data_IF_565384666699
#
_entry.id   IF_565384666699
#
_cell.length_a   1.000
_cell.length_b   1.000
_cell.length_c   1.000
_cell.angle_alpha   90.00
_cell.angle_beta   90.00
_cell.angle_gamma   90.00
#
_symmetry.space_group_name_H-M   'P 1'
#
loop_
_entity.id
_entity.type
_entity.pdbx_description
1 polymer ?
#
# COMPACT_ATOMS: atom_id res chain seq x y z
N UNK A 1 -4.84 7.77 5.40
CA UNK A 1 -3.18 8.24 5.55
C UNK A 1 -2.22 8.36 6.92
N UNK A 2 -3.00 9.80 7.52
CA UNK A 2 -2.23 10.30 8.90
C UNK A 2 -2.64 8.75 10.08
N UNK A 3 -3.01 7.73 9.88
CA UNK A 3 -3.38 6.58 10.95
C UNK A 3 -1.92 5.69 10.80
N UNK A 4 -1.79 5.57 9.00
CA UNK A 4 -0.17 4.81 8.75
C UNK A 4 0.88 5.63 9.12
N UNK A 5 0.69 6.72 9.26
CA UNK A 5 2.08 7.87 9.17
C UNK A 5 2.54 7.71 11.09
N UNK A 6 1.05 8.07 11.80
CA UNK A 6 1.41 7.76 13.10
C UNK A 6 1.94 6.45 13.38
N UNK A 7 1.36 5.34 13.15
CA UNK A 7 1.60 4.03 13.62
C UNK A 7 3.31 3.64 13.03
N UNK A 8 3.79 4.43 12.03
CA UNK A 8 5.10 4.08 11.55
C UNK A 8 5.89 4.99 12.70
N UNK A 9 5.76 6.14 12.28
CA UNK A 9 6.62 6.85 13.21
C UNK A 9 6.68 6.55 14.86
N UNK A 10 5.43 5.76 15.64
CA UNK A 10 5.02 5.22 16.49
C UNK A 10 5.86 4.39 17.39
N UNK A 11 6.41 3.38 15.84
CA UNK A 11 7.28 2.24 15.67
C UNK A 11 9.04 2.89 15.84
N UNK A 12 9.04 3.72 15.83
CA UNK A 12 10.19 4.04 15.42
C UNK A 12 10.45 4.89 16.57
N UNK A 13 9.77 5.46 17.78
CA UNK A 13 9.67 6.48 18.97
C UNK A 13 9.74 5.26 20.06
N UNK A 14 9.26 4.31 19.54
CA UNK A 14 8.89 2.93 20.86
C UNK A 14 10.50 2.58 20.83
N UNK A 15 10.93 2.37 19.79
CA UNK A 15 12.73 1.90 19.93
C UNK A 15 13.45 2.56 20.86
N UNK A 16 13.21 4.33 20.92
CA UNK A 16 14.20 5.47 21.54
C UNK A 16 13.57 5.13 22.81
N UNK A 17 12.39 5.11 22.82
CA UNK A 17 11.40 4.74 24.64
C UNK A 17 12.49 3.80 25.11
N UNK A 18 12.50 2.68 24.39
CA UNK A 18 13.08 1.27 24.98
C UNK A 18 14.45 1.73 25.30
N UNK A 19 15.12 2.52 24.32
CA UNK A 19 16.73 2.79 24.60
C UNK A 19 16.82 3.21 25.74
N UNK A 20 15.80 4.79 26.35
CA UNK A 20 15.75 5.35 27.43
C UNK A 20 15.56 4.41 28.82
N UNK A 21 14.66 3.82 28.22
CA UNK A 21 14.31 2.94 29.89
C UNK A 21 15.51 1.92 30.08
N UNK A 22 16.58 1.61 28.80
CA UNK A 22 17.44 0.55 29.76
C UNK A 22 18.87 1.60 30.08
N UNK A 23 18.64 3.12 30.24
CA UNK A 23 19.57 3.67 30.51
C UNK A 23 20.50 4.35 29.01
N UNK A 24 20.17 4.12 27.96
CA UNK A 24 20.91 4.08 26.47
C UNK A 24 19.85 5.26 26.11
N UNK A 25 21.03 6.05 25.19
CA UNK A 25 20.59 6.96 24.50
C UNK A 25 20.24 6.48 23.07
N UNK A 26 19.60 6.61 21.85
CA UNK A 26 19.62 6.60 20.71
C UNK A 26 18.96 7.74 20.22
N UNK A 27 19.49 8.14 19.11
CA UNK A 27 18.68 8.82 18.01
C UNK A 27 19.01 8.47 16.59
N UNK A 28 17.52 8.18 16.03
CA UNK A 28 17.42 8.05 14.34
C UNK A 28 17.18 8.64 13.65
N UNK A 29 17.88 8.99 12.49
CA UNK A 29 17.77 10.03 11.22
C UNK A 29 17.63 9.22 9.86
N UNK A 30 16.81 9.20 8.83
CA UNK A 30 16.86 8.39 7.79
C UNK A 30 17.98 8.99 6.97
N UNK A 31 19.15 7.67 6.23
CA UNK A 31 20.17 7.92 5.45
C UNK A 31 19.67 8.90 4.48
N UNK A 32 20.33 10.00 3.72
CA UNK A 32 20.47 10.89 2.87
C UNK A 32 20.25 10.54 1.53
N UNK A 33 20.64 9.31 1.75
CA UNK A 33 20.72 7.84 0.23
C UNK A 33 19.31 7.68 0.13
N UNK A 34 18.66 6.88 1.21
CA UNK A 34 17.24 6.31 1.34
C UNK A 34 16.34 7.52 0.71
N UNK A 35 16.55 9.06 0.95
CA UNK A 35 15.55 10.14 0.90
C UNK A 35 15.73 10.41 -0.26
N UNK A 36 16.91 10.43 -0.94
CA UNK A 36 17.49 10.83 -2.25
C UNK A 36 16.75 9.73 -3.30
N UNK A 37 16.56 8.40 -3.20
CA UNK A 37 16.19 7.60 -3.84
C UNK A 37 14.96 7.47 -3.77
N UNK A 38 14.09 7.31 -2.30
CA UNK A 38 12.51 7.36 -2.54
C UNK A 38 11.90 8.34 -3.08
N UNK A 39 12.77 10.08 -2.86
CA UNK A 39 12.11 11.28 -3.82
C UNK A 39 12.13 10.98 -5.02
N UNK A 40 13.40 10.57 -5.86
CA UNK A 40 13.31 10.36 -7.54
C UNK A 40 12.47 9.15 -8.00
N UNK A 41 12.08 8.53 -7.10
CA UNK A 41 11.27 7.02 -7.34
C UNK A 41 9.79 7.64 -7.30
N UNK A 42 9.24 8.50 -6.82
CA UNK A 42 8.15 9.36 -6.35
C UNK A 42 8.11 10.19 -7.64
N UNK A 43 8.80 11.36 -7.73
CA UNK A 43 8.93 12.15 -8.51
C UNK A 43 8.90 11.79 -10.34
N UNK A 44 9.68 10.03 -10.66
CA UNK A 44 9.06 10.19 -11.70
C UNK A 44 8.10 8.94 -11.70
N UNK A 45 7.13 9.01 -10.79
CA UNK A 45 5.81 8.22 -10.86
C UNK A 45 4.62 9.52 -10.81
N UNK A 46 5.54 10.80 -10.14
CA UNK A 46 4.31 11.77 -10.40
C UNK A 46 4.48 12.39 -11.83
N UNK A 47 5.64 12.21 -12.49
CA UNK A 47 5.65 13.17 -14.03
C UNK A 47 4.47 11.85 -14.78
N UNK A 48 4.46 10.96 -14.49
CA UNK A 48 3.04 10.08 -15.63
C UNK A 48 1.95 10.49 -15.04
N UNK A 49 1.60 11.43 -14.33
CA UNK A 49 0.22 11.75 -13.53
C UNK A 49 -0.31 12.84 -13.99
N UNK A 50 -1.86 12.84 -13.66
CA UNK A 50 -2.26 14.36 -14.49
C UNK A 50 -1.83 15.50 -13.56
N UNK A 51 -1.03 15.36 -12.34
CA UNK A 51 -0.52 16.79 -11.75
C UNK A 51 0.72 17.14 -12.34
N UNK A 52 1.21 16.66 -13.13
CA UNK A 52 1.99 16.80 -14.09
C UNK A 52 2.10 17.06 -15.55
N UNK A 53 0.66 17.58 -15.89
CA UNK A 53 0.16 18.07 -16.81
C UNK A 53 0.75 19.41 -17.29
N UNK A 54 1.52 19.90 -17.98
CA UNK A 54 1.65 21.28 -18.34
C UNK A 54 0.47 21.76 -18.62
N UNK A 55 -0.83 21.96 -18.67
CA UNK A 55 -1.98 22.80 -18.85
C UNK A 55 -2.86 22.85 -17.27
N UNK A 56 -1.97 21.88 -16.52
CA UNK A 56 -2.74 21.92 -14.81
C UNK A 56 -1.97 23.02 -14.18
N UNK A 57 -2.16 24.12 -13.73
CA UNK A 57 -1.78 24.71 -12.92
C UNK A 57 -1.86 24.48 -11.79
N UNK A 58 -1.43 24.18 -10.45
CA UNK A 58 -1.88 24.15 -8.73
C UNK A 58 -0.74 24.12 -8.12
N UNK A 59 -1.34 24.36 -6.67
CA UNK A 59 -0.72 24.91 -5.84
C UNK A 59 0.84 23.79 -5.10
N UNK A 60 0.63 22.42 -5.46
CA UNK A 60 1.40 21.81 -5.36
C UNK A 60 2.39 21.28 -6.11
N UNK A 61 2.42 22.16 -7.77
CA UNK A 61 3.48 22.00 -8.35
C UNK A 61 4.11 23.53 -8.67
N UNK A 62 5.45 23.33 -8.54
CA UNK A 62 6.50 24.49 -9.11
C UNK A 62 6.46 24.97 -10.03
N UNK A 63 7.40 25.89 -10.19
CA UNK A 63 7.42 26.51 -11.28
C UNK A 63 8.46 25.92 -12.68
N UNK A 64 9.47 25.32 -12.07
CA UNK A 64 10.23 24.12 -12.46
C UNK A 64 9.30 22.87 -12.80
N UNK A 65 8.02 22.33 -12.14
CA UNK A 65 7.15 21.02 -12.75
C UNK A 65 7.66 19.91 -11.51
N UNK A 66 7.96 20.43 -10.43
CA UNK A 66 7.95 19.61 -9.31
C UNK A 66 6.81 19.60 -8.59
N UNK A 67 6.51 18.28 -8.26
CA UNK A 67 5.49 18.33 -7.34
C UNK A 67 5.50 18.15 -6.07
N UNK A 68 5.02 18.88 -4.81
CA UNK A 68 6.16 18.96 -3.73
C UNK A 68 5.54 17.77 -2.37
N UNK A 69 4.00 18.01 -2.42
CA UNK A 69 3.42 17.47 -1.51
C UNK A 69 2.48 15.90 -1.77
N UNK A 70 2.06 16.20 -3.21
CA UNK A 70 0.86 14.40 -3.49
C UNK A 70 2.09 13.14 -3.34
N UNK A 71 1.24 12.27 -2.78
CA UNK A 71 1.72 10.65 -3.46
C UNK A 71 1.38 10.66 -4.70
N UNK A 72 2.63 9.73 -5.19
CA UNK A 72 2.04 9.26 -6.71
C UNK A 72 0.84 8.13 -7.17
N UNK A 73 0.79 7.19 -5.47
CA UNK A 73 -0.41 5.89 -5.93
C UNK A 73 -1.72 5.97 -4.85
N UNK A 74 -1.81 4.70 -4.98
CA UNK A 74 -3.34 4.87 -3.92
C UNK A 74 -2.77 4.77 -2.32
N UNK A 75 -4.10 5.58 -1.52
CA UNK A 75 -4.05 5.26 -0.06
C UNK A 75 -3.56 3.85 0.51
N UNK A 76 -4.01 2.69 -0.63
CA UNK A 76 -3.69 1.28 -0.01
C UNK A 76 -2.31 1.07 -0.30
N UNK A 77 -1.74 1.31 -1.46
CA UNK A 77 -0.08 1.74 -1.57
C UNK A 77 0.74 1.98 -0.66
N UNK A 78 0.20 3.60 -0.56
CA UNK A 78 1.00 3.93 1.02
C UNK A 78 0.53 3.58 1.95
N UNK A 79 -0.47 2.86 2.31
CA UNK A 79 -0.33 1.75 3.56
C UNK A 79 -0.06 0.53 3.90
N UNK A 80 0.34 0.07 2.78
CA UNK A 80 1.66 -1.28 2.11
C UNK A 80 2.83 -0.66 2.24
N UNK A 81 3.20 0.13 1.71
CA UNK A 81 4.53 1.20 1.89
C UNK A 81 4.70 1.22 3.61
N UNK A 82 4.19 1.80 4.11
CA UNK A 82 3.96 1.63 5.71
C UNK A 82 3.72 0.51 6.50
N UNK A 83 3.57 -0.05 6.39
CA UNK A 83 3.41 -1.31 6.92
C UNK A 83 4.46 -2.36 7.44
N UNK A 84 5.56 -1.76 7.15
CA UNK A 84 6.85 -1.87 7.30
C UNK A 84 7.47 -1.14 7.10
N UNK A 85 8.35 -0.91 8.64
CA UNK A 85 9.80 -0.40 9.48
C UNK A 85 11.00 -1.32 8.40
N UNK A 86 11.76 -0.66 7.88
CA UNK A 86 13.04 -1.15 6.97
C UNK A 86 13.99 -0.65 8.07
N UNK A 87 14.69 -0.80 8.87
CA UNK A 87 15.76 -0.40 9.62
C UNK A 87 17.05 0.04 8.76
N UNK A 88 17.45 -0.59 7.70
CA UNK A 88 18.66 -0.38 7.05
C UNK A 88 17.97 1.22 6.34
N UNK A 89 16.75 1.44 6.06
CA UNK A 89 17.01 3.33 5.69
C UNK A 89 17.68 4.27 6.49
N UNK A 90 17.80 3.54 8.15
CA UNK A 90 17.74 4.73 9.03
C UNK A 90 19.27 4.49 9.29
N UNK A 91 20.14 5.99 10.31
CA UNK A 91 21.45 5.97 10.85
C UNK A 91 21.02 5.67 12.41
N UNK A 92 21.56 5.01 13.04
CA UNK A 92 21.67 4.77 14.30
C UNK A 92 22.56 5.63 15.51
N UNK A 93 22.06 6.32 15.68
CA UNK A 93 23.55 7.01 16.57
C UNK A 93 22.95 6.60 17.94
N UNK A 94 24.24 6.76 19.42
CA UNK A 94 24.20 6.89 20.59
C UNK A 94 24.83 5.24 21.31
N UNK A 95 24.13 5.12 22.48
CA UNK A 95 24.79 3.96 23.36
C UNK A 95 24.29 2.92 22.83
N UNK A 96 22.51 2.61 22.38
CA UNK A 96 21.49 1.98 22.33
C UNK A 96 20.99 1.73 21.17
N UNK A 97 22.42 1.71 20.26
CA UNK A 97 22.16 1.38 18.48
C UNK A 97 21.82 0.07 18.22
N UNK A 98 22.68 -0.89 19.21
CA UNK A 98 22.55 -2.34 19.14
C UNK A 98 20.74 -2.64 19.47
N UNK A 99 19.99 -2.19 19.58
CA UNK A 99 18.56 -2.39 19.77
C UNK A 99 18.07 -2.56 18.29
N UNK A 100 18.36 -1.87 17.61
CA UNK A 100 17.91 -1.87 16.05
C UNK A 100 19.61 -2.57 14.70
N UNK A 101 20.30 -2.64 15.21
CA UNK A 101 21.21 -2.97 14.54
C UNK A 101 21.00 -4.46 13.80
N UNK A 102 20.93 -5.17 14.95
CA UNK A 102 20.56 -6.42 14.26
C UNK A 102 18.98 -6.65 13.65
N UNK A 103 18.12 -5.88 13.39
CA UNK A 103 17.15 -5.75 12.57
C UNK A 103 17.38 -5.47 11.35
N UNK A 104 17.02 -5.84 10.37
CA UNK A 104 16.36 -5.43 9.07
C UNK A 104 15.16 -4.83 8.72
N UNK A 105 14.69 -5.54 9.08
CA UNK A 105 12.88 -5.07 8.99
C UNK A 105 11.66 -5.31 10.38
N UNK A 106 11.10 -4.71 10.23
CA UNK A 106 9.89 -4.86 11.63
C UNK A 106 8.77 -4.43 11.35
N UNK A 107 7.74 -5.50 10.97
CA UNK A 107 6.19 -5.47 9.72
C UNK A 107 5.21 -5.14 11.28
N UNK A 108 4.69 -3.70 11.03
CA UNK A 108 3.56 -2.92 11.81
C UNK A 108 2.19 -3.52 11.66
N UNK A 109 2.29 -3.97 10.38
CA UNK A 109 0.43 -3.90 9.92
C UNK A 109 0.13 -3.13 9.21
N UNK A 110 -0.80 -2.63 8.64
CA UNK A 110 -1.97 -1.29 8.37
C UNK A 110 -3.19 -1.75 8.41
N UNK A 111 -4.37 -0.76 8.50
CA UNK A 111 -5.52 -0.74 8.68
C UNK A 111 -5.67 -1.41 7.04
N UNK A 112 -7.19 -2.07 6.93
CA UNK A 112 -7.75 -2.60 6.09
C UNK A 112 -8.97 -1.69 6.04
N UNK A 113 -9.13 -0.97 4.94
CA UNK A 113 -10.39 -0.17 4.84
C UNK A 113 -10.71 -0.63 3.61
N UNK A 114 -10.43 -0.95 2.57
CA UNK A 114 -10.94 -1.91 1.39
C UNK A 114 -12.04 -2.79 1.81
N UNK A 115 -13.02 -2.86 1.29
CA UNK A 115 -13.90 -3.98 0.97
C UNK A 115 -13.34 -5.01 0.25
N UNK A 116 -13.16 -6.31 0.57
CA UNK A 116 -12.57 -7.51 0.44
C UNK A 116 -14.18 -8.46 0.05
N UNK A 117 -14.27 -8.44 -1.45
CA UNK A 117 -14.87 -9.40 -1.97
C UNK A 117 -13.96 -10.64 -1.71
N UNK A 118 -14.44 -11.45 -1.26
CA UNK A 118 -14.10 -13.12 -0.90
C UNK A 118 -14.45 -13.59 -2.15
N UNK A 119 -13.07 -14.71 -2.65
CA UNK A 119 -13.20 -15.16 -3.84
C UNK A 119 -14.17 -16.43 -3.64
N UNK A 120 -14.53 -16.65 -2.35
CA UNK A 120 -15.39 -17.64 -2.24
C UNK A 120 -16.79 -16.82 -2.71
N UNK A 121 -16.95 -15.64 -2.56
CA UNK A 121 -18.20 -14.82 -2.56
C UNK A 121 -18.40 -14.70 -4.69
N UNK A 122 -17.50 -14.53 -4.90
CA UNK A 122 -17.14 -15.04 -6.27
C UNK A 122 -17.28 -16.10 -6.92
N UNK A 123 -16.86 -17.22 -6.31
CA UNK A 123 -17.09 -18.74 -6.70
C UNK A 123 -18.54 -19.03 -6.94
N UNK A 124 -19.17 -18.51 -5.36
CA UNK A 124 -20.80 -18.35 -5.56
C UNK A 124 -21.58 -17.83 -7.00
N UNK A 125 -21.04 -16.72 -7.08
CA UNK A 125 -21.80 -15.62 -8.03
C UNK A 125 -21.19 -16.64 -9.73
N UNK A 126 -20.06 -17.22 -9.77
CA UNK A 126 -20.08 -17.98 -11.01
C UNK A 126 -20.50 -19.17 -11.05
N UNK A 127 -20.63 -20.37 -9.85
CA UNK A 127 -21.96 -21.14 -10.16
C UNK A 127 -23.10 -20.78 -9.98
N UNK A 128 -23.45 -19.28 -9.20
CA UNK A 128 -25.13 -19.16 -9.83
C UNK A 128 -24.83 -19.32 -11.61
N UNK A 129 -24.25 -18.27 -12.27
CA UNK A 129 -24.29 -18.04 -13.40
C UNK A 129 -24.78 -19.33 -13.97
N UNK A 130 -23.34 -19.91 -14.03
CA UNK A 130 -23.02 -21.49 -14.64
C UNK A 130 -24.74 -22.35 -14.09
N UNK A 131 -25.11 -22.61 -13.23
CA UNK A 131 -26.50 -22.75 -12.87
C UNK A 131 -27.46 -22.20 -13.87
N UNK A 132 -28.08 -21.23 -13.91
CA UNK A 132 -28.58 -20.43 -14.74
C UNK A 132 -28.29 -20.95 -15.97
N UNK A 133 -27.26 -20.73 -16.46
CA UNK A 133 -26.98 -21.40 -18.08
C UNK A 133 -27.10 -22.77 -18.41
N UNK A 134 -26.59 -23.55 -17.59
CA UNK A 134 -27.07 -24.96 -17.71
C UNK A 134 -28.49 -25.50 -17.26
N UNK A 135 -29.65 -24.66 -16.58
CA UNK A 135 -31.21 -24.76 -17.15
C UNK A 135 -31.36 -24.05 -17.89
N UNK A 136 -31.14 -23.03 -18.14
CA UNK A 136 -31.85 -22.33 -19.60
C UNK A 136 -31.41 -23.30 -20.91
N UNK A 137 -30.16 -24.41 -20.80
CA UNK A 137 -29.86 -24.99 -21.89
C UNK A 137 -30.84 -26.11 -22.19
N UNK A 138 -31.05 -27.00 -20.46
CA UNK A 138 -31.47 -28.01 -20.92
C UNK A 138 -33.08 -27.57 -20.83
N UNK A 139 -33.64 -26.55 -20.80
CA UNK A 139 -35.07 -26.36 -21.01
C UNK A 139 -35.33 -26.13 -22.42
N UNK A 140 -34.32 -25.28 -23.36
CA UNK A 140 -33.85 -25.35 -24.68
C UNK A 140 -33.97 -26.55 -24.99
N UNK A 141 -33.28 -27.05 -24.82
CA UNK A 141 -33.14 -28.83 -25.24
C UNK A 141 -34.53 -29.73 -25.02
N UNK A 142 -35.03 -29.66 -24.17
CA UNK A 142 -36.20 -30.17 -23.89
C UNK A 142 -37.47 -29.48 -24.88
N UNK A 143 -37.35 -28.44 -24.89
CA UNK A 143 -38.26 -28.11 -25.78
C UNK A 143 -38.23 -27.86 -27.59
N UNK A 144 -37.25 -28.52 -28.06
CA UNK A 144 -36.39 -28.99 -29.16
C UNK A 144 -36.76 -30.62 -29.16
N UNK A 145 -36.71 -31.44 -28.42
CA UNK A 145 -37.34 -32.03 -28.63
C UNK A 145 -38.57 -33.10 -28.78
N UNK A 146 -39.19 -31.90 -27.68
CA UNK A 146 -41.05 -32.12 -27.58
C UNK A 146 -41.79 -31.49 -28.93
N UNK A 147 -40.56 -30.71 -29.92
CA UNK A 147 -41.22 -30.67 -31.13
C UNK A 147 -41.03 -31.14 -32.80
N UNK A 148 -39.84 -32.33 -32.40
CA UNK A 148 -39.64 -33.35 -32.91
C UNK A 148 -40.93 -34.83 -33.25
N UNK A 149 -41.69 -34.93 -32.65
CA UNK A 149 -42.40 -35.67 -32.70
C UNK A 149 -43.77 -35.42 -32.99
N UNK A 150 -43.52 -35.34 -34.38
CA UNK A 150 -45.42 -35.52 -35.05
C UNK A 150 -44.96 -35.57 -36.50
#
# INVERSE_FOLDING_TARGET
MIEAQSRYITALVSQILQAQKDGQSLALRPKPEAVKKFNEDIQAALRKSSFADPNCSSWYKTEDGRITNNWHSTVVDYQNELSRVRWDDYIAEGTGKALIAKKKETHIGRVKEETLIRNTSLLWGAASVAVALGGYYLKGSALVRGNRVR
#
